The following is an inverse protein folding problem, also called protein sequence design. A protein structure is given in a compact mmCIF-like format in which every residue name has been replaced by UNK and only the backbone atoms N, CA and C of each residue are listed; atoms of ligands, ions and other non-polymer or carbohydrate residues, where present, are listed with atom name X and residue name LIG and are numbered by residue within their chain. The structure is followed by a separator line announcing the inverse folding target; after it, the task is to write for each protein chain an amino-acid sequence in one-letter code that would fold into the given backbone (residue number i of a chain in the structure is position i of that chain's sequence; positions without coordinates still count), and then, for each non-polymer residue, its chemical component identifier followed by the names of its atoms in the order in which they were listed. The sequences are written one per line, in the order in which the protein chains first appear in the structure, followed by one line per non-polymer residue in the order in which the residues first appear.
data_IF_210236589299
#
_entry.id   IF_210236589299
#
_cell.length_a   1.000
_cell.length_b   1.000
_cell.length_c   1.000
_cell.angle_alpha   90.00
_cell.angle_beta   90.00
_cell.angle_gamma   90.00
#
_symmetry.space_group_name_H-M   'P 1'
#
loop_
_entity.id
_entity.type
_entity.pdbx_description
1 polymer ?
#
# COMPACT_ATOMS: atom_id res chain seq x y z
N UNK A 1 -20.53 20.06 11.06
CA UNK A 1 -19.71 18.78 10.55
C UNK A 1 -20.03 17.33 10.79
N UNK A 2 -20.18 16.40 10.45
CA UNK A 2 -20.68 15.52 11.07
C UNK A 2 -19.53 14.77 12.03
N UNK A 3 -20.01 14.50 12.81
CA UNK A 3 -18.41 14.09 14.12
C UNK A 3 -18.61 12.22 13.58
N UNK A 4 -17.26 11.79 12.88
CA UNK A 4 -16.79 10.58 13.28
C UNK A 4 -16.88 9.66 11.27
N UNK A 5 -16.48 10.77 10.23
CA UNK A 5 -15.36 10.09 9.67
C UNK A 5 -13.77 10.03 10.27
N UNK A 6 -14.08 8.85 11.18
CA UNK A 6 -12.45 8.71 11.22
C UNK A 6 -11.58 8.68 9.81
N UNK A 7 -11.53 9.42 9.10
CA UNK A 7 -10.32 9.66 8.61
C UNK A 7 -9.32 8.48 8.62
N UNK A 8 -9.76 7.47 7.46
CA UNK A 8 -9.31 6.23 7.26
C UNK A 8 -7.95 6.69 7.96
N UNK A 9 -7.52 6.07 9.19
CA UNK A 9 -6.15 6.62 10.14
C UNK A 9 -5.05 5.82 9.32
N UNK A 10 -5.34 6.08 7.86
CA UNK A 10 -4.10 5.27 7.11
C UNK A 10 -2.40 6.40 7.67
N UNK A 11 -1.98 5.64 8.11
CA UNK A 11 -0.54 5.91 8.49
C UNK A 11 -0.04 6.92 7.17
N UNK A 12 0.47 7.69 7.32
CA UNK A 12 0.96 9.02 6.02
C UNK A 12 2.57 7.93 5.54
N UNK A 13 2.65 7.83 4.46
CA UNK A 13 3.70 7.44 3.74
C UNK A 13 4.29 8.33 2.88
N UNK A 14 5.60 9.18 3.00
CA UNK A 14 6.50 10.08 3.12
C UNK A 14 7.43 9.91 2.14
N UNK A 15 7.29 8.39 1.74
CA UNK A 15 8.76 8.09 0.99
C UNK A 15 10.36 7.33 1.40
N UNK A 16 10.04 7.48 2.84
CA UNK A 16 11.15 7.04 3.85
C UNK A 16 10.34 6.03 4.66
N UNK A 17 11.61 5.02 5.04
CA UNK A 17 11.12 3.93 5.57
C UNK A 17 11.08 2.64 4.47
N UNK A 18 10.06 1.34 5.29
CA UNK A 18 10.45 0.39 4.22
C UNK A 18 9.22 0.31 4.00
N UNK A 19 9.03 0.60 2.02
CA UNK A 19 7.67 0.52 1.75
C UNK A 19 6.68 -0.32 1.52
N UNK A 20 7.21 -2.02 1.51
CA UNK A 20 6.54 -2.94 1.85
C UNK A 20 6.01 -3.52 3.44
N UNK A 21 6.82 -3.00 4.06
CA UNK A 21 6.10 -2.83 5.34
C UNK A 21 4.79 -1.79 5.69
N UNK A 22 5.00 -0.69 4.93
CA UNK A 22 3.66 0.47 4.66
C UNK A 22 2.56 -0.21 3.78
N UNK A 23 2.71 -0.59 2.94
CA UNK A 23 2.03 -1.38 2.08
C UNK A 23 1.01 -2.80 2.94
N UNK A 24 1.99 -3.64 3.76
CA UNK A 24 0.94 -4.32 4.71
C UNK A 24 0.58 -3.75 5.88
N UNK A 25 0.22 -2.69 6.22
CA UNK A 25 -0.25 -1.99 7.30
C UNK A 25 -1.36 -1.47 6.37
N UNK A 26 -1.37 -1.14 5.40
CA UNK A 26 -2.69 0.24 4.64
C UNK A 26 -3.22 -0.79 4.25
N UNK A 27 -3.28 -2.41 3.50
CA UNK A 27 -4.47 -3.43 3.42
C UNK A 27 -4.34 -4.03 4.69
N UNK A 28 -4.01 -3.95 5.75
CA UNK A 28 -4.69 -4.53 7.77
C UNK A 28 -5.54 -3.42 7.66
N UNK A 29 -5.10 -2.39 7.44
CA UNK A 29 -6.43 -1.28 7.77
C UNK A 29 -7.16 -1.14 6.42
N UNK A 30 -7.66 -1.37 5.80
CA UNK A 30 -8.30 -1.68 4.62
C UNK A 30 -9.04 -2.98 4.46
N UNK A 31 -9.08 -3.94 5.53
CA UNK A 31 -9.24 -5.40 5.23
C UNK A 31 -10.71 -5.66 4.92
N UNK A 32 -11.82 -4.70 4.95
CA UNK A 32 -12.99 -4.27 4.76
C UNK A 32 -13.48 -4.37 3.26
N UNK A 33 -11.99 -3.86 2.60
CA UNK A 33 -12.69 -3.17 1.52
C UNK A 33 -11.41 -4.06 0.58
N UNK A 34 -10.96 -5.32 1.05
CA UNK A 34 -9.29 -5.74 0.24
C UNK A 34 -9.79 -6.48 -1.01
N UNK A 35 -11.49 -6.99 -0.96
CA UNK A 35 -11.94 -7.08 -2.94
C UNK A 35 -12.67 -5.82 -3.61
N UNK A 36 -12.36 -4.68 -2.65
CA UNK A 36 -12.49 -3.41 -3.76
C UNK A 36 -11.51 -3.02 -3.92
N UNK A 37 -10.30 -3.56 -5.23
CA UNK A 37 -9.10 -3.01 -6.09
C UNK A 37 -8.97 -1.47 -5.86
N UNK A 38 -10.12 -1.00 -6.67
CA UNK A 38 -9.91 0.29 -7.36
C UNK A 38 -10.61 1.51 -6.61
N UNK A 39 -11.01 0.74 -5.02
CA UNK A 39 -10.86 1.68 -3.92
C UNK A 39 -9.42 1.58 -3.09
N UNK A 40 -9.18 0.27 -3.32
CA UNK A 40 -7.79 0.46 -2.35
C UNK A 40 -6.54 1.71 -3.38
N UNK A 41 -6.43 1.45 -4.93
CA UNK A 41 -5.87 2.86 -5.63
C UNK A 41 -6.00 3.89 -5.44
N UNK A 42 -7.55 4.08 -5.73
CA UNK A 42 -7.98 5.21 -5.30
C UNK A 42 -7.63 5.89 -3.58
N UNK A 43 -8.01 5.22 -2.45
CA UNK A 43 -7.24 5.24 -1.17
C UNK A 43 -6.24 5.49 -1.09
N UNK A 44 -5.11 5.13 -1.91
CA UNK A 44 -3.66 5.12 -1.25
C UNK A 44 -3.43 5.99 -1.54
N UNK A 45 -3.57 7.12 -2.80
CA UNK A 45 -3.28 8.20 -2.64
C UNK A 45 -3.47 9.66 -1.35
N UNK A 46 -4.42 9.12 -1.13
CA UNK A 46 -4.80 9.90 0.50
C UNK A 46 -3.69 9.74 1.43
N UNK A 47 -3.14 8.38 1.31
CA UNK A 47 -1.92 7.84 2.50
C UNK A 47 -1.10 8.05 2.02
N UNK A 48 -0.86 9.04 0.88
CA UNK A 48 0.72 9.88 0.69
C UNK A 48 0.98 10.87 0.84
N UNK A 49 2.54 11.33 1.28
CA UNK A 49 2.55 12.80 1.29
C UNK A 49 4.06 12.55 0.78
N UNK A 50 4.20 13.78 0.93
CA UNK A 50 5.86 14.65 0.80
C UNK A 50 6.11 13.95 -0.93
N UNK A 51 7.16 13.39 -1.11
CA UNK A 51 7.94 12.51 -2.26
C UNK A 51 7.52 11.52 -2.52
N UNK A 52 6.43 10.50 -1.54
CA UNK A 52 5.35 9.56 -2.30
C UNK A 52 4.32 9.96 -3.08
N UNK A 53 3.91 11.20 -2.19
CA UNK A 53 2.93 12.12 -3.16
C UNK A 53 3.66 12.87 -4.44
N UNK A 54 4.54 13.57 -4.50
CA UNK A 54 5.07 14.07 -5.70
C UNK A 54 4.88 12.64 -6.74
N UNK A 55 6.10 11.41 -6.35
CA UNK A 55 6.11 10.30 -7.23
C UNK A 55 4.82 9.68 -7.93
N UNK A 56 3.56 10.03 -6.48
CA UNK A 56 2.22 9.18 -7.41
C UNK A 56 1.53 9.86 -8.45
N UNK A 57 2.34 11.06 -8.36
CA UNK A 57 1.25 11.98 -9.74
C UNK A 57 2.45 11.69 -10.80
N UNK A 58 3.55 11.09 -10.84
CA UNK A 58 4.25 11.01 -12.04
C UNK A 58 4.18 9.57 -12.87
N UNK A 59 3.39 8.54 -12.19
CA UNK A 59 3.13 7.38 -12.32
C UNK A 59 2.02 7.55 -13.80
N UNK A 60 2.18 6.35 -14.40
CA UNK A 60 1.54 6.08 -15.54
C UNK A 60 0.24 5.41 -15.05
N UNK A 61 -0.93 6.20 -14.52
CA UNK A 61 -2.23 5.36 -13.78
C UNK A 61 -3.42 4.93 -14.63
N UNK A 62 -2.87 4.86 -16.29
CA UNK A 62 -3.63 3.74 -17.25
C UNK A 62 -3.11 2.68 -17.10
N UNK A 63 -1.31 2.46 -16.42
CA UNK A 63 -1.13 1.31 -16.25
C UNK A 63 -1.30 0.28 -14.47
N UNK A 64 -1.93 1.13 -13.85
CA UNK A 64 -2.29 1.16 -12.10
C UNK A 64 -3.63 0.63 -12.28
N UNK A 65 -4.24 -0.92 -12.81
CA UNK A 65 -5.56 -1.18 -13.22
C UNK A 65 -6.01 -2.25 -11.45
N UNK A 66 -5.04 -2.55 -11.12
CA UNK A 66 -5.22 -3.44 -9.80
C UNK A 66 -3.88 -3.42 -8.97
N UNK A 67 -3.91 -3.60 -7.59
CA UNK A 67 -3.24 -3.17 -6.31
C UNK A 67 -1.68 -3.74 -6.89
N UNK A 68 -1.55 -4.96 -7.18
CA UNK A 68 -0.60 -5.77 -7.71
C UNK A 68 0.69 -4.86 -8.27
N UNK A 69 0.01 -3.93 -9.46
CA UNK A 69 0.61 -3.07 -10.19
C UNK A 69 1.30 -1.93 -9.67
N UNK A 70 0.29 -1.72 -8.81
CA UNK A 70 0.65 -0.12 -7.83
C UNK A 70 1.88 -0.71 -6.81
N UNK A 71 1.63 -2.12 -5.95
CA UNK A 71 2.98 -2.54 -5.34
C UNK A 71 3.88 -2.66 -6.43
N UNK A 72 4.09 -3.12 -7.22
CA UNK A 72 5.31 -3.61 -7.69
C UNK A 72 5.75 -2.25 -8.49
N UNK A 73 5.12 -1.32 -8.47
CA UNK A 73 5.87 0.14 -8.91
C UNK A 73 6.35 1.17 -8.02
N UNK A 74 5.77 0.95 -6.68
CA UNK A 74 6.35 1.55 -5.54
C UNK A 74 7.14 0.69 -4.73
N UNK A 75 7.16 -0.37 -4.74
CA UNK A 75 8.29 -1.41 -4.07
C UNK A 75 9.44 -1.29 -5.47
N UNK A 76 9.80 -0.94 -6.57
CA UNK A 76 10.40 -1.01 -7.70
C UNK A 76 11.23 0.57 -7.61
N UNK A 77 10.71 1.35 -7.46
CA UNK A 77 10.99 2.88 -7.09
C UNK A 77 11.30 3.26 -5.65
N UNK A 78 10.79 2.90 -4.28
CA UNK A 78 11.30 2.67 -3.05
C UNK A 78 12.05 1.67 -2.50
N UNK A 79 12.20 0.11 -3.20
CA UNK A 79 13.00 -0.29 -2.37
C UNK A 79 14.47 -0.06 -2.27
N UNK A 80 15.03 0.53 -3.20
CA UNK A 80 16.27 1.04 -3.72
C UNK A 80 17.06 1.44 -2.42
N UNK A 81 15.99 1.90 -1.76
CA UNK A 81 16.19 3.23 -0.37
C UNK A 81 16.67 2.66 0.94
N UNK A 82 15.95 1.11 0.37
CA UNK A 82 16.04 0.04 1.63
C UNK A 82 17.21 -0.67 1.83
N UNK A 83 17.84 -0.27 2.97
CA UNK A 83 19.51 -0.96 2.89
C UNK A 83 18.52 -2.34 3.55
N UNK A 84 18.63 -3.55 3.15
CA UNK A 84 18.23 -5.16 3.35
C UNK A 84 17.10 -5.16 4.18
N UNK A 85 16.25 -5.59 3.36
CA UNK A 85 14.99 -6.68 3.62
C UNK A 85 14.78 -7.20 2.75
N UNK A 86 15.84 -8.79 2.69
CA UNK A 86 15.47 -10.09 2.39
C UNK A 86 14.33 -10.56 3.33
N UNK A 87 13.74 -11.48 2.83
CA UNK A 87 12.59 -12.32 3.16
C UNK A 87 11.01 -11.84 3.44
N UNK A 88 10.37 -10.51 2.90
CA UNK A 88 9.19 -9.99 3.42
C UNK A 88 8.29 -10.45 2.43
N UNK A 89 7.88 -11.48 1.33
CA UNK A 89 7.23 -12.00 0.50
C UNK A 89 7.13 -13.63 0.84
N UNK A 90 7.23 -14.09 1.88
CA UNK A 90 6.47 -15.19 2.69
C UNK A 90 5.09 -15.23 2.68
N UNK A 91 4.24 -15.15 1.68
CA UNK A 91 2.71 -15.15 1.82
C UNK A 91 2.60 -16.50 3.13
N UNK A 92 2.01 -16.44 3.76
CA UNK A 92 1.77 -17.87 4.83
C UNK A 92 0.71 -18.82 3.53
N UNK A 93 1.03 -19.79 2.76
CA UNK A 93 0.88 -20.84 2.75
C UNK A 93 0.44 -21.45 3.61
N UNK A 94 -0.80 -21.55 4.34
CA UNK A 94 -1.84 -22.51 4.88
C UNK A 94 -2.42 -21.65 5.66
N UNK A 95 -4.13 -21.25 5.33
CA UNK A 95 -5.26 -21.76 6.11
C UNK A 95 -5.83 -23.31 5.75
N UNK A 96 -5.73 -24.23 5.79
CA UNK A 96 -6.15 -25.44 5.57
C UNK A 96 -5.29 -26.44 6.46
N UNK A 97 -5.71 -27.37 7.32
CA UNK A 97 -7.00 -28.19 7.53
C UNK A 97 -6.88 -28.73 9.02
N UNK A 98 -7.89 -28.38 9.69
CA UNK A 98 -8.54 -29.09 10.95
C UNK A 98 -9.30 -30.73 10.26
N UNK A 99 -8.63 -31.33 11.20
CA UNK A 99 -8.94 -32.74 11.62
C UNK A 99 -7.74 -33.42 11.81
#
# INVERSE_FOLDING_TARGET
MPPKFKCLELSEYNGKGCPLAHLKLYIRSLSNFIDNEPLLLQLFQRSLTEKALDWYSTIDHTKLKVWRDLAKVLLDHFQFNTIDVANCMDVPKDVQEEH
#
